data_IF_284211861779
#
_entry.id   IF_284211861779
#
_cell.length_a   1.000
_cell.length_b   1.000
_cell.length_c   1.000
_cell.angle_alpha   90.00
_cell.angle_beta   90.00
_cell.angle_gamma   90.00
#
_symmetry.space_group_name_H-M   'P 1'
#
loop_
_entity.id
_entity.type
_entity.pdbx_description
1 polymer ?
#
# COMPACT_ATOMS: atom_id res chain seq x y z
N UNK A 1 19.70 -22.01 21.71
CA UNK A 1 19.36 -20.72 20.66
C UNK A 1 19.76 -19.33 21.61
N UNK A 2 20.93 -18.57 21.74
CA UNK A 2 21.22 -17.24 22.22
C UNK A 2 19.81 -16.13 21.83
N UNK A 3 19.16 -16.01 22.96
CA UNK A 3 18.31 -14.87 22.91
C UNK A 3 19.04 -13.82 21.72
N UNK A 4 18.47 -13.03 20.96
CA UNK A 4 18.39 -12.15 20.28
C UNK A 4 18.56 -10.58 21.40
N UNK A 5 18.93 -9.87 21.54
CA UNK A 5 19.02 -8.64 22.20
C UNK A 5 18.30 -8.10 21.99
N UNK A 6 17.37 -7.57 22.59
CA UNK A 6 16.28 -6.46 22.81
C UNK A 6 16.13 -5.69 21.65
N UNK A 7 17.25 -4.81 21.23
CA UNK A 7 17.11 -3.81 19.92
C UNK A 7 17.09 -4.51 18.71
N UNK A 8 17.87 -6.06 18.83
CA UNK A 8 17.97 -6.71 17.68
C UNK A 8 16.29 -6.98 17.08
N UNK A 9 15.80 -7.34 18.03
CA UNK A 9 14.61 -8.13 18.17
C UNK A 9 13.76 -7.18 17.07
N UNK A 10 13.62 -6.13 18.16
CA UNK A 10 12.50 -4.74 17.93
C UNK A 10 13.08 -3.94 16.35
N UNK A 11 14.46 -4.14 15.22
CA UNK A 11 14.62 -3.90 14.42
C UNK A 11 14.14 -5.10 13.35
N UNK A 12 14.17 -6.48 13.74
CA UNK A 12 13.23 -7.51 12.67
C UNK A 12 11.69 -7.28 12.94
N UNK A 13 11.15 -6.85 13.82
CA UNK A 13 9.58 -6.82 14.28
C UNK A 13 9.16 -5.14 13.18
N UNK A 14 9.87 -3.86 13.42
CA UNK A 14 10.07 -2.68 12.10
C UNK A 14 10.35 -3.19 10.99
N UNK A 15 11.41 -4.00 10.09
CA UNK A 15 11.78 -4.45 9.25
C UNK A 15 10.20 -5.12 8.94
N UNK A 16 9.42 -6.21 9.59
CA UNK A 16 8.56 -6.68 8.99
C UNK A 16 7.58 -6.24 9.24
N UNK A 17 7.06 -5.01 10.03
CA UNK A 17 6.19 -4.14 10.11
C UNK A 17 5.81 -3.25 8.68
N UNK A 18 6.87 -2.68 8.44
CA UNK A 18 7.22 -2.08 7.11
C UNK A 18 7.30 -2.63 5.84
N UNK A 19 7.51 -3.85 6.01
CA UNK A 19 6.92 -4.51 4.79
C UNK A 19 5.60 -4.85 4.50
N UNK A 20 5.07 -5.21 5.43
CA UNK A 20 3.87 -5.72 5.63
C UNK A 20 2.59 -4.56 5.47
N UNK A 21 2.65 -3.00 5.87
CA UNK A 21 2.36 -2.08 5.63
C UNK A 21 2.62 -1.71 4.01
N UNK A 22 3.88 -1.73 3.41
CA UNK A 22 4.06 -1.55 2.20
C UNK A 22 3.23 -2.78 1.40
N UNK A 23 2.87 -3.93 1.57
CA UNK A 23 2.46 -4.85 0.98
C UNK A 23 0.94 -4.13 0.87
N UNK A 24 0.21 -3.88 2.23
CA UNK A 24 -1.18 -3.27 2.36
C UNK A 24 -1.56 -2.11 1.42
N UNK A 25 -0.46 -1.06 1.34
CA UNK A 25 -0.76 -0.32 0.37
C UNK A 25 -0.64 -0.46 -0.92
N UNK A 26 -0.49 -1.77 -1.22
CA UNK A 26 -0.01 -2.24 -2.80
C UNK A 26 -1.56 -2.81 -3.01
N UNK A 27 -1.82 -3.68 -2.33
CA UNK A 27 -3.43 -3.99 -2.24
C UNK A 27 -4.57 -2.94 -2.78
N UNK A 28 -3.95 -2.25 -2.16
CA UNK A 28 -5.09 -0.78 -2.06
C UNK A 28 -5.30 -0.26 -3.31
N UNK A 29 -4.02 0.11 -3.68
CA UNK A 29 -3.52 0.31 -5.16
C UNK A 29 -4.13 -0.76 -6.40
N UNK A 30 -3.97 -1.49 -5.89
CA UNK A 30 -4.36 -2.45 -6.92
C UNK A 30 -5.96 -2.73 -7.16
N UNK A 31 -6.36 -2.77 -6.04
CA UNK A 31 -7.34 -2.25 -5.99
C UNK A 31 -8.52 -1.37 -6.70
N UNK A 32 -8.06 0.18 -6.03
CA UNK A 32 -8.49 1.05 -6.81
C UNK A 32 -7.96 1.18 -8.79
N UNK A 33 -6.74 1.41 -9.02
CA UNK A 33 -6.48 1.53 -10.19
C UNK A 33 -7.74 0.71 -11.38
N UNK A 34 -8.45 -0.70 -11.24
CA UNK A 34 -9.29 -1.06 -12.00
C UNK A 34 -9.96 -0.37 -12.63
N UNK A 35 -10.80 0.85 -11.45
CA UNK A 35 -11.39 2.13 -11.89
C UNK A 35 -11.38 2.93 -12.41
N UNK A 36 -10.02 3.29 -12.10
CA UNK A 36 -9.40 4.45 -12.79
C UNK A 36 -9.15 4.83 -14.40
N UNK A 37 -9.67 3.84 -15.35
CA UNK A 37 -9.99 3.59 -16.79
C UNK A 37 -11.41 3.72 -17.48
N UNK A 38 -11.32 4.41 -18.23
CA UNK A 38 -12.83 3.92 -19.19
C UNK A 38 -13.22 3.19 -19.93
N UNK A 39 -12.23 2.47 -19.80
CA UNK A 39 -12.56 1.07 -20.64
C UNK A 39 -13.44 -0.04 -20.25
N UNK A 40 -14.02 -0.38 -20.44
CA UNK A 40 -15.41 -1.67 -19.72
C UNK A 40 -15.22 -1.12 -18.58
N UNK A 41 -16.74 -0.40 -18.00
CA UNK A 41 -16.61 0.49 -16.89
C UNK A 41 -17.26 -0.78 -15.83
N UNK A 42 -18.12 -1.98 -16.55
CA UNK A 42 -18.47 -2.82 -15.50
C UNK A 42 -18.16 -3.53 -14.89
N UNK A 43 -18.28 -4.04 -13.68
CA UNK A 43 -17.69 -5.12 -12.15
C UNK A 43 -17.13 -6.05 -12.82
N UNK A 44 -17.24 -6.46 -13.71
CA UNK A 44 -16.52 -7.72 -14.02
C UNK A 44 -15.64 -7.13 -15.57
N UNK A 45 -15.44 -6.78 -15.76
CA UNK A 45 -13.91 -5.41 -16.46
C UNK A 45 -13.33 -4.97 -15.44
N UNK A 46 -13.86 -4.64 -14.12
CA UNK A 46 -12.87 -4.36 -13.07
C UNK A 46 -11.94 -5.37 -12.61
N UNK A 47 -12.98 -6.48 -12.10
CA UNK A 47 -12.31 -7.17 -11.75
C UNK A 47 -11.44 -8.26 -12.72
N UNK A 48 -11.14 -8.01 -13.67
CA UNK A 48 -10.36 -8.71 -14.90
C UNK A 48 -9.47 -8.10 -15.30
N UNK A 49 -9.61 -6.89 -15.26
CA UNK A 49 -8.44 -5.54 -14.67
C UNK A 49 -7.67 -5.84 -13.24
N UNK A 50 -8.26 -5.70 -12.38
CA UNK A 50 -7.78 -6.37 -10.76
C UNK A 50 -6.64 -7.19 -11.00
N UNK A 51 -7.04 -8.74 -12.04
CA UNK A 51 -6.59 -10.07 -11.92
C UNK A 51 -5.17 -10.04 -12.09
N UNK A 52 -5.05 -8.94 -13.85
CA UNK A 52 -4.04 -9.03 -14.33
C UNK A 52 -2.64 -8.21 -13.00
N UNK A 53 -3.50 -7.49 -12.41
CA UNK A 53 -2.20 -6.66 -11.34
C UNK A 53 -1.93 -7.27 -10.02
N UNK A 54 -2.53 -8.96 -9.92
CA UNK A 54 -2.15 -9.73 -8.80
C UNK A 54 -0.51 -10.44 -8.56
N UNK A 55 -0.04 -9.88 -10.12
CA UNK A 55 1.55 -10.66 -9.82
C UNK A 55 2.37 -9.45 -10.04
N UNK A 56 1.60 -8.14 -10.38
CA UNK A 56 2.96 -7.23 -10.29
C UNK A 56 3.59 -6.24 -9.25
N UNK A 57 4.88 -6.10 -9.41
CA UNK A 57 5.29 -5.42 -7.84
C UNK A 57 4.52 -4.09 -7.77
N UNK A 58 4.98 -3.99 -6.38
CA UNK A 58 4.65 -2.30 -5.90
C UNK A 58 4.99 -1.16 -7.22
N UNK A 59 6.30 -0.99 -7.54
CA UNK A 59 6.75 -0.31 -8.31
C UNK A 59 5.93 0.00 -9.68
N UNK A 60 5.55 -1.24 -10.58
CA UNK A 60 5.18 -1.04 -11.33
C UNK A 60 3.45 -0.74 -11.31
N UNK A 61 2.60 -0.72 -10.34
CA UNK A 61 1.33 -0.64 -9.95
C UNK A 61 1.37 1.14 -9.59
N UNK A 62 2.25 1.56 -8.91
CA UNK A 62 2.59 3.57 -8.32
C UNK A 62 2.80 3.65 -10.09
N UNK A 63 3.71 3.20 -10.81
CA UNK A 63 3.65 3.57 -12.39
C UNK A 63 2.47 3.44 -13.28
N UNK A 64 1.70 2.76 -13.07
CA UNK A 64 0.61 2.28 -13.66
C UNK A 64 -0.61 3.53 -13.29
N UNK A 65 -0.17 3.60 -11.99
CA UNK A 65 -1.80 4.87 -11.03
C UNK A 65 -1.10 6.02 -10.82
N UNK A 66 0.07 6.40 -11.65
CA UNK A 66 0.29 7.75 -11.58
C UNK A 66 0.24 8.03 -13.30
N UNK A 67 0.13 7.16 -14.42
CA UNK A 67 -0.04 6.89 -15.87
C UNK A 67 -1.62 7.02 -15.93
N UNK A 68 -1.99 6.61 -15.33
CA UNK A 68 -3.58 6.79 -14.79
C UNK A 68 -4.15 8.08 -14.70
N UNK A 69 -3.88 8.41 -13.82
CA UNK A 69 -4.03 9.49 -13.23
C UNK A 69 -4.22 11.14 -13.81
N UNK A 70 -5.22 12.09 -14.52
CA UNK A 70 -4.85 12.88 -15.29
C UNK A 70 -4.59 14.22 -14.12
N UNK A 71 -5.06 13.93 -12.44
CA UNK A 71 -4.60 15.10 -12.00
C UNK A 71 -4.31 14.91 -10.55
N UNK A 72 -3.16 14.04 -10.62
CA UNK A 72 -2.37 13.68 -9.09
C UNK A 72 -1.85 14.96 -8.70
N UNK A 73 -1.90 14.98 -7.28
CA UNK A 73 -1.07 16.29 -7.30
C UNK A 73 0.71 15.54 -6.82
N UNK A 74 1.62 16.72 -6.90
CA UNK A 74 2.82 16.19 -6.98
C UNK A 74 2.96 15.82 -5.43
N UNK A 75 2.21 16.00 -3.89
CA UNK A 75 2.67 15.44 -2.71
C UNK A 75 2.17 13.87 -3.01
N UNK A 76 0.71 13.43 -3.88
CA UNK A 76 0.45 11.87 -3.92
C UNK A 76 1.82 11.17 -4.93
N UNK A 77 2.30 11.95 -5.95
CA UNK A 77 3.50 11.15 -6.73
C UNK A 77 4.52 10.94 -5.78
N UNK A 78 5.02 11.98 -4.85
CA UNK A 78 5.77 12.36 -3.92
C UNK A 78 6.27 10.74 -3.01
N UNK A 79 4.42 11.14 -2.03
CA UNK A 79 4.58 9.84 -1.51
C UNK A 79 4.68 8.71 -1.58
N UNK A 80 3.93 8.25 -3.29
CA UNK A 80 4.03 7.13 -3.83
C UNK A 80 5.54 6.67 -4.09
N UNK A 81 6.11 7.14 -4.49
CA UNK A 81 7.97 7.21 -5.09
C UNK A 81 8.29 7.19 -3.57
N UNK A 82 8.41 7.45 -2.26
CA UNK A 82 8.66 7.11 -1.30
C UNK A 82 8.26 5.86 -0.23
N UNK A 83 7.25 5.44 -0.80
CA UNK A 83 6.58 4.26 -0.53
C UNK A 83 7.20 3.01 -1.16
N UNK A 84 7.76 3.17 -2.39
CA UNK A 84 8.42 2.31 -3.34
C UNK A 84 9.93 2.29 -2.78
N UNK A 85 10.44 3.46 -2.59
CA UNK A 85 11.99 3.69 -2.16
C UNK A 85 12.01 3.30 -0.83
N UNK A 86 11.27 3.22 0.14
CA UNK A 86 11.46 2.85 1.11
C UNK A 86 11.69 1.07 1.41
N UNK A 87 10.36 0.58 0.87
CA UNK A 87 10.15 -0.84 0.50
C UNK A 87 11.62 -1.30 0.28
N UNK A 88 11.85 -0.78 -0.97
CA UNK A 88 13.38 -1.38 -1.88
C UNK A 88 14.42 -1.29 -0.73
N UNK A 89 14.82 -0.37 -0.36
CA UNK A 89 15.82 0.21 1.32
C UNK A 89 15.20 -0.96 2.14
N UNK A 90 14.66 -1.19 2.34
CA UNK A 90 14.47 -2.49 3.58
C UNK A 90 14.49 -3.94 2.54
N UNK A 91 13.88 -4.61 1.87
CA UNK A 91 14.03 -5.99 1.02
C UNK A 91 15.35 -5.83 0.35
N UNK A 92 15.90 -5.03 -0.52
CA UNK A 92 16.59 -5.14 -1.18
C UNK A 92 18.11 -4.35 -0.72
N UNK A 93 18.22 -3.73 -0.37
CA UNK A 93 19.78 -2.78 -0.02
C UNK A 93 19.75 -2.32 2.15
N UNK A 94 18.95 -3.45 2.62
CA UNK A 94 19.04 -3.00 4.13
C UNK A 94 20.64 -3.29 4.49
N UNK A 95 21.15 -3.91 3.99
CA UNK A 95 22.60 -4.19 4.20
C UNK A 95 23.60 -2.72 4.17
N UNK A 96 23.54 -2.41 2.59
CA UNK A 96 23.76 -1.16 2.00
C UNK A 96 23.19 0.41 3.02
N UNK A 97 22.22 0.15 3.51
CA UNK A 97 21.29 0.84 4.02
C UNK A 97 22.07 1.09 5.58
N UNK A 98 22.27 0.25 6.53
CA UNK A 98 22.08 0.38 8.04
C UNK A 98 23.35 -0.80 8.06
N UNK A 99 24.10 -1.14 7.14
CA UNK A 99 25.35 -2.18 7.80
C UNK A 99 26.37 -1.36 8.36
N UNK A 100 26.57 -0.08 8.14
CA UNK A 100 27.49 0.93 8.90
C UNK A 100 27.43 0.86 10.80
N UNK A 101 26.06 1.26 10.61
CA UNK A 101 25.47 1.46 11.87
C UNK A 101 25.44 0.18 12.25
N UNK A 102 25.01 -1.01 11.75
CA UNK A 102 25.16 -2.18 12.80
C UNK A 102 26.26 -2.82 13.16
N UNK A 103 26.93 -2.74 12.45
CA UNK A 103 28.74 -3.04 12.38
C UNK A 103 29.39 -2.76 13.68
N UNK A 104 29.33 -0.99 13.87
CA UNK A 104 29.11 -0.29 14.83
C UNK A 104 28.59 -0.30 16.71
N UNK A 105 27.53 -1.47 16.24
CA UNK A 105 26.63 -1.74 17.54
C UNK A 105 25.92 -0.23 17.60
N UNK A 106 25.33 0.66 16.30
CA UNK A 106 24.44 2.09 16.46
C UNK A 106 22.98 0.99 16.16
N UNK A 107 22.51 0.06 16.98
CA UNK A 107 21.26 -0.35 16.62
C UNK A 107 19.71 0.73 17.10
N UNK A 108 20.01 1.29 18.09
CA UNK A 108 18.45 2.49 18.34
C UNK A 108 18.91 3.21 17.77
N UNK A 109 19.47 3.45 16.70
CA UNK A 109 19.73 4.53 15.94
C UNK A 109 19.02 3.60 14.20
N UNK A 110 18.65 2.96 14.10
CA UNK A 110 18.63 1.98 13.24
C UNK A 110 17.07 1.68 13.50
N UNK A 111 16.86 1.33 14.81
CA UNK A 111 15.65 1.46 14.99
C UNK A 111 14.77 2.28 14.98
N UNK A 112 15.37 3.79 15.49
CA UNK A 112 14.64 4.88 15.62
C UNK A 112 14.09 5.46 13.71
N UNK A 113 15.29 5.12 13.24
CA UNK A 113 15.52 5.54 11.71
C UNK A 113 13.94 4.58 11.10
N UNK A 114 13.86 3.21 11.51
CA UNK A 114 12.78 2.26 10.99
C UNK A 114 11.28 2.64 11.28
N UNK A 115 11.69 3.11 12.84
CA UNK A 115 10.07 3.34 13.26
C UNK A 115 9.79 4.40 12.75
N UNK A 116 10.62 5.73 12.73
CA UNK A 116 10.22 6.93 11.72
C UNK A 116 9.28 6.79 10.33
N UNK A 117 10.47 5.59 9.52
CA UNK A 117 9.23 5.58 8.61
C UNK A 117 8.45 4.46 8.46
N UNK A 118 8.31 3.40 9.54
CA UNK A 118 6.80 2.57 9.49
C UNK A 118 5.70 4.25 10.04
N UNK A 119 6.05 4.79 11.22
CA UNK A 119 5.22 5.59 11.11
C UNK A 119 4.69 6.47 9.30
N UNK A 120 5.14 6.74 8.62
CA UNK A 120 4.98 7.27 7.65
C UNK A 120 4.40 6.78 6.83
N UNK A 121 4.51 5.34 6.40
CA UNK A 121 4.09 4.33 5.88
C UNK A 121 2.72 4.11 6.17
N UNK A 122 2.53 3.94 7.56
CA UNK A 122 1.35 3.89 8.22
C UNK A 122 0.58 4.90 7.65
N UNK A 123 0.64 5.80 7.98
CA UNK A 123 -0.13 6.98 7.53
C UNK A 123 -1.03 7.22 6.46
N UNK A 124 0.33 6.64 5.09
CA UNK A 124 -0.16 6.78 4.18
C UNK A 124 -0.65 5.78 3.32
N UNK A 125 -0.69 4.43 4.26
CA UNK A 125 -1.67 3.68 3.86
C UNK A 125 -2.80 3.92 4.35
N UNK A 126 -3.19 4.27 5.35
CA UNK A 126 -4.47 4.67 5.73
C UNK A 126 -5.38 5.46 5.31
N UNK A 127 -4.75 6.16 4.39
CA UNK A 127 -4.92 7.58 3.51
C UNK A 127 -5.51 6.51 2.25
N UNK A 128 -4.86 6.30 1.69
CA UNK A 128 -4.70 5.05 0.67
C UNK A 128 -6.32 4.82 0.73
N UNK A 129 -6.06 3.85 2.27
CA UNK A 129 -7.32 3.25 2.54
C UNK A 129 -8.77 3.83 2.42
N UNK A 130 -8.97 4.89 2.83
CA UNK A 130 -9.94 5.47 3.16
C UNK A 130 -10.46 6.58 1.98
N UNK A 131 -9.57 6.25 1.08
CA UNK A 131 -9.71 6.57 -0.26
C UNK A 131 -10.13 5.76 -1.01
N UNK A 132 -9.49 4.30 -1.17
CA UNK A 132 -10.46 3.47 -1.87
C UNK A 132 -11.65 3.25 -1.59
N UNK A 133 -11.81 2.70 0.00
CA UNK A 133 -13.08 2.67 0.72
C UNK A 133 -13.94 4.09 -0.19
N UNK A 134 -14.03 5.30 -0.23
CA UNK A 134 -14.70 6.53 -0.75
C UNK A 134 -14.72 5.97 -2.05
N UNK A 135 -13.97 6.19 -2.68
CA UNK A 135 -14.02 5.61 -4.11
C UNK A 135 -15.34 4.48 -4.56
N UNK A 136 -14.93 3.52 -4.00
CA UNK A 136 -15.84 2.07 -4.42
C UNK A 136 -17.64 3.05 -3.52
N UNK A 137 -17.93 3.67 -3.14
CA UNK A 137 -18.68 4.38 -2.44
C UNK A 137 -19.22 5.05 -3.52
N UNK A 138 -18.66 5.97 -3.27
CA UNK A 138 -18.97 6.77 -5.08
C UNK A 138 -19.76 6.02 -5.96
N UNK A 139 -18.53 4.95 -6.13
CA UNK A 139 -18.76 3.74 -7.84
C UNK A 139 -20.07 3.18 -7.05
N UNK A 140 -20.35 2.96 -6.50
CA UNK A 140 -21.85 2.09 -6.32
C UNK A 140 -23.03 2.69 -6.45
N UNK A 141 -22.81 4.26 -5.88
CA UNK A 141 -24.30 5.23 -5.77
C UNK A 141 -23.99 5.57 -7.22
N UNK A 142 -22.82 6.45 -8.17
CA UNK A 142 -22.96 6.55 -9.16
C UNK A 142 -23.12 6.09 -10.53
N UNK A 143 -22.10 4.91 -10.54
CA UNK A 143 -22.21 3.80 -11.96
C UNK A 143 -23.35 2.71 -11.59
N UNK A 144 -23.35 1.89 -10.53
CA UNK A 144 -24.23 1.11 -10.07
C UNK A 144 -25.53 1.09 -9.70
N UNK A 145 -25.72 2.27 -9.49
CA UNK A 145 -26.78 2.39 -8.85
C UNK A 145 -28.47 2.02 -9.63
N UNK A 146 -29.33 1.51 -9.34
CA UNK A 146 -29.69 0.74 -10.30
C UNK A 146 -29.67 -0.40 -10.83
N UNK A 147 -28.49 -1.30 -10.98
CA UNK A 147 -27.94 -2.20 -11.74
C UNK A 147 -27.53 -3.41 -11.03
N UNK A 148 -27.97 -4.31 -11.35
CA UNK A 148 -27.60 -5.96 -11.03
C UNK A 148 -26.15 -6.21 -10.40
N UNK A 149 -25.35 -5.06 -10.28
CA UNK A 149 -23.94 -5.07 -9.74
C UNK A 149 -23.83 -4.30 -8.26
N UNK A 150 -24.90 -3.67 -7.88
CA UNK A 150 -25.31 -2.65 -6.99
C UNK A 150 -24.41 -3.35 -5.54
N UNK A 151 -25.50 -4.92 -5.22
CA UNK A 151 -25.31 -5.52 -4.40
C UNK A 151 -23.88 -6.10 -4.23
N UNK A 152 -23.56 -6.40 -5.36
CA UNK A 152 -22.25 -7.41 -5.04
C UNK A 152 -20.85 -5.67 -4.54
N UNK A 153 -21.12 -4.47 -5.42
CA UNK A 153 -20.28 -3.25 -5.17
C UNK A 153 -20.37 -3.03 -3.09
N UNK A 154 -21.71 -3.33 -2.51
CA UNK A 154 -22.08 -2.98 -1.26
C UNK A 154 -21.40 -4.20 -0.83
N UNK A 155 -21.59 -5.44 -0.81
CA UNK A 155 -20.48 -6.24 -0.18
C UNK A 155 -18.84 -6.30 -0.31
N UNK A 156 -18.38 -5.34 -1.63
CA UNK A 156 -16.93 -4.85 -1.50
C UNK A 156 -16.91 -4.15 -0.17
N UNK A 157 -17.51 -2.84 -0.42
CA UNK A 157 -16.93 -1.41 0.61
C UNK A 157 -17.42 -2.20 2.00
N UNK A 158 -18.68 -3.33 2.49
CA UNK A 158 -18.70 -4.17 3.26
C UNK A 158 -17.51 -4.96 3.62
N UNK A 159 -16.43 -5.17 3.05
CA UNK A 159 -15.15 -6.04 3.29
C UNK A 159 -14.42 -5.18 3.82
N UNK A 160 -14.03 -4.34 3.05
CA UNK A 160 -13.06 -3.08 3.04
C UNK A 160 -13.45 -2.40 4.50
N UNK A 161 -14.55 -2.09 4.77
CA UNK A 161 -14.81 -1.24 5.93
C UNK A 161 -14.60 -2.19 6.86
N UNK A 162 -14.99 -3.70 7.25
CA UNK A 162 -14.61 -4.88 8.45
C UNK A 162 -12.56 -5.13 8.58
N UNK A 163 -11.84 -4.65 7.59
CA UNK A 163 -10.27 -4.99 7.46
C UNK A 163 -9.95 -3.78 8.17
N UNK A 164 -10.87 -2.07 8.32
CA UNK A 164 -10.48 -0.68 8.61
C UNK A 164 -10.59 -1.19 10.19
N UNK A 165 -11.39 -1.83 10.65
CA UNK A 165 -11.99 -1.57 11.96
C UNK A 165 -11.28 -2.59 12.56
N UNK A 166 -10.32 -3.45 12.45
CA UNK A 166 -9.27 -4.42 12.81
C UNK A 166 -8.08 -3.72 13.86
#
# INVERSE_FOLDING_TARGET
MAALSQPKNEILELIGAIVLSAQEAEQYLKAILPFMTSQDPSLSGALARHDKLKMRTLGEVVGKFLDSSTSHTPDLASRLHELVTTRNKIVHHFGETYGAQLRSGQLQLVADSLRAQLVGIDAFKQTLEQTALHLFEVIRDTTFDDTPEYQAMADLCASFRRRVAI
#
